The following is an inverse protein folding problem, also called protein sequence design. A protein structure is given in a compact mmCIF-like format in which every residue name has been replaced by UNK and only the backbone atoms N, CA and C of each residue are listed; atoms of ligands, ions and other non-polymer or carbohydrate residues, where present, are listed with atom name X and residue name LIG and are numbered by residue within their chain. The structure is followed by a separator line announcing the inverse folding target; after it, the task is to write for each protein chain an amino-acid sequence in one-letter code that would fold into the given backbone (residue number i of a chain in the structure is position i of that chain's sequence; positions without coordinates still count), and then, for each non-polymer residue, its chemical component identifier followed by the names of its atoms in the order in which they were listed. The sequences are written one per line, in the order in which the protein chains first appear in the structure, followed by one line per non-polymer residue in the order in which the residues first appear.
data_IF_081616593600
#
_entry.id   IF_081616593600
#
_cell.length_a   1.000
_cell.length_b   1.000
_cell.length_c   1.000
_cell.angle_alpha   90.00
_cell.angle_beta   90.00
_cell.angle_gamma   90.00
#
_symmetry.space_group_name_H-M   'P 1'
#
loop_
_entity.id
_entity.type
_entity.pdbx_description
1 polymer ?
#
# COMPACT_ATOMS: atom_id res chain seq x y z
N UNK A 1 -14.94 3.14 6.46
CA UNK A 1 -13.77 3.10 5.44
C UNK A 1 -14.61 1.77 4.49
N UNK A 2 -13.98 2.50 3.13
CA UNK A 2 -13.77 1.62 1.77
C UNK A 2 -12.42 0.26 2.36
N UNK A 3 -12.61 -0.96 1.51
CA UNK A 3 -11.27 -1.48 1.68
C UNK A 3 -10.16 -0.44 1.08
N UNK A 4 -10.04 0.21 0.10
CA UNK A 4 -9.30 1.14 -0.77
C UNK A 4 -8.86 2.42 0.30
N UNK A 5 -9.63 2.53 1.26
CA UNK A 5 -8.85 3.55 2.09
C UNK A 5 -8.02 2.57 3.33
N UNK A 6 -8.55 1.58 3.53
CA UNK A 6 -7.20 0.94 4.48
C UNK A 6 -6.50 0.38 3.82
N UNK A 7 -5.95 -0.19 2.73
CA UNK A 7 -5.18 -0.09 1.64
C UNK A 7 -3.99 1.11 1.90
N UNK A 8 -4.87 2.33 1.48
CA UNK A 8 -4.15 3.45 1.99
C UNK A 8 -3.49 3.59 2.88
N UNK A 9 -3.92 3.62 3.88
CA UNK A 9 -3.53 3.66 5.21
C UNK A 9 -2.50 2.83 6.12
N UNK A 10 -2.46 1.75 5.42
CA UNK A 10 -1.16 0.53 5.19
C UNK A 10 -0.35 0.67 5.00
N UNK A 11 -0.28 1.77 3.53
CA UNK A 11 0.56 2.20 2.35
C UNK A 11 1.56 3.81 3.01
N UNK A 12 0.90 4.72 3.52
CA UNK A 12 1.04 5.34 3.97
C UNK A 12 1.69 4.90 5.97
N UNK A 13 1.33 3.73 6.13
CA UNK A 13 1.67 3.55 7.75
C UNK A 13 3.13 2.98 7.45
N UNK A 14 3.56 2.22 6.24
CA UNK A 14 4.47 1.92 5.62
C UNK A 14 5.78 2.64 5.57
N UNK A 15 5.38 4.15 4.42
CA UNK A 15 6.64 5.06 4.94
C UNK A 15 7.03 6.09 6.79
N UNK A 16 5.71 5.55 7.73
CA UNK A 16 5.76 6.26 8.82
C UNK A 16 6.82 5.52 9.67
N UNK A 17 6.81 4.20 9.54
CA UNK A 17 7.59 3.16 10.07
C UNK A 17 8.96 3.06 9.99
N UNK A 18 9.33 3.01 8.34
CA UNK A 18 11.15 3.13 7.73
C UNK A 18 11.25 4.52 8.66
N UNK A 19 10.31 5.92 8.25
CA UNK A 19 11.06 6.90 8.89
C UNK A 19 11.18 6.69 10.33
N UNK A 20 10.75 6.37 11.12
CA UNK A 20 10.44 6.05 12.86
C UNK A 20 11.12 5.23 13.20
N UNK A 21 11.32 3.71 12.52
CA UNK A 21 12.37 3.05 12.92
C UNK A 21 14.06 2.44 11.91
N UNK A 22 13.91 3.66 11.76
CA UNK A 22 15.70 4.14 11.05
C UNK A 22 16.52 4.02 12.41
N UNK A 23 17.83 3.06 12.21
CA UNK A 23 18.80 3.26 12.84
C UNK A 23 20.37 3.76 12.76
N UNK A 24 19.74 4.77 11.49
CA UNK A 24 21.26 5.64 11.19
C UNK A 24 20.95 7.08 11.72
N UNK A 25 21.81 7.24 12.69
CA UNK A 25 21.85 8.29 13.17
C UNK A 25 22.31 9.89 12.69
N UNK A 26 23.06 9.50 11.45
CA UNK A 26 23.40 10.60 10.85
C UNK A 26 21.90 11.31 9.98
N UNK A 27 21.42 12.42 10.09
CA UNK A 27 20.28 12.77 9.70
C UNK A 27 20.46 13.23 7.98
N UNK A 28 21.49 13.19 7.11
CA UNK A 28 21.25 13.52 6.17
C UNK A 28 20.91 12.03 5.30
N UNK A 29 20.80 11.17 6.23
CA UNK A 29 20.48 9.15 5.71
C UNK A 29 19.52 8.63 6.21
N UNK A 30 19.10 9.77 7.45
CA UNK A 30 18.35 8.79 8.33
C UNK A 30 17.03 8.60 8.18
N UNK A 31 16.05 7.88 8.32
CA UNK A 31 14.28 7.53 7.85
C UNK A 31 14.60 7.24 6.11
N UNK A 32 13.66 8.03 5.44
CA UNK A 32 13.58 8.03 3.87
C UNK A 32 14.87 8.38 3.40
N UNK A 33 15.63 9.45 3.73
CA UNK A 33 16.48 10.19 3.21
C UNK A 33 17.87 9.93 2.84
N UNK A 34 18.35 9.97 1.29
CA UNK A 34 19.63 9.28 0.67
C UNK A 34 19.09 8.18 0.25
N UNK A 35 17.45 7.48 0.03
CA UNK A 35 16.99 6.73 -0.73
C UNK A 35 16.68 6.97 -2.17
N UNK A 36 17.33 6.59 -3.12
CA UNK A 36 16.80 6.66 -4.27
C UNK A 36 15.60 6.18 -4.60
N UNK A 37 14.95 7.74 -5.20
CA UNK A 37 13.51 7.42 -5.76
C UNK A 37 12.35 6.27 -6.03
N UNK A 38 13.12 5.24 -6.65
CA UNK A 38 12.32 4.51 -7.10
C UNK A 38 12.29 3.45 -6.05
N UNK A 39 13.10 3.45 -4.98
CA UNK A 39 12.96 1.81 -3.71
C UNK A 39 12.31 2.66 -2.54
N UNK A 40 12.16 3.74 -2.74
CA UNK A 40 11.46 4.62 -1.61
C UNK A 40 9.82 4.11 -1.20
N UNK A 41 9.44 3.23 -2.34
CA UNK A 41 7.53 3.10 -2.05
C UNK A 41 7.85 1.19 -1.85
N UNK A 42 8.80 0.61 -1.43
CA UNK A 42 9.02 -0.82 -1.09
C UNK A 42 8.48 -0.97 -0.10
N UNK A 43 8.01 -0.08 1.52
CA UNK A 43 7.64 -0.76 2.47
C UNK A 43 6.50 -0.11 2.64
N UNK A 44 6.15 0.83 1.76
CA UNK A 44 4.81 1.84 1.98
C UNK A 44 3.58 0.08 1.01
N UNK A 45 4.38 -0.38 -0.17
CA UNK A 45 3.52 -1.08 -0.85
C UNK A 45 3.46 -2.67 -0.28
N UNK A 46 4.87 -2.74 0.45
CA UNK A 46 4.97 -3.74 1.25
C UNK A 46 3.97 -4.15 2.38
N UNK A 47 3.38 -3.17 2.72
CA UNK A 47 2.46 -3.17 3.74
C UNK A 47 1.37 -2.86 3.55
N UNK A 48 0.97 -2.66 2.42
CA UNK A 48 -0.73 -3.43 1.83
C UNK A 48 -1.04 -4.60 1.47
N UNK A 49 0.16 -5.97 1.90
CA UNK A 49 -0.28 -6.62 1.78
C UNK A 49 -0.90 -7.16 2.55
N UNK A 50 -0.79 -6.80 4.18
CA UNK A 50 -0.88 -7.37 5.09
C UNK A 50 -2.82 -7.07 5.35
N UNK A 51 -3.14 -6.38 4.56
CA UNK A 51 -4.50 -6.02 4.29
C UNK A 51 -5.28 -7.31 3.67
N UNK A 52 -4.63 -7.91 3.18
CA UNK A 52 -4.86 -9.39 2.60
C UNK A 52 -4.71 -10.96 3.47
N UNK A 53 -3.72 -10.66 4.61
CA UNK A 53 -3.23 -11.64 5.71
C UNK A 53 -4.48 -12.47 6.54
N UNK A 54 -5.23 -13.25 6.49
CA UNK A 54 -6.41 -13.30 7.39
C UNK A 54 -6.06 -12.93 8.65
N UNK A 55 -5.18 -13.01 9.56
CA UNK A 55 -5.58 -12.92 11.06
C UNK A 55 -5.19 -11.19 11.23
N UNK A 56 -4.65 -10.93 10.08
CA UNK A 56 -4.53 -9.20 10.56
C UNK A 56 -5.99 -7.95 10.05
N UNK A 57 -6.81 -9.46 9.16
CA UNK A 57 -7.58 -8.48 8.67
C UNK A 57 -8.54 -8.67 9.76
N UNK A 58 -9.09 -10.58 10.06
CA UNK A 58 -9.98 -10.25 11.31
C UNK A 58 -10.01 -9.67 12.51
N UNK A 59 -8.33 -9.37 12.57
CA UNK A 59 -8.25 -8.32 13.98
C UNK A 59 -8.84 -6.85 13.99
N UNK A 60 -9.11 -6.45 12.81
CA UNK A 60 -9.48 -5.03 12.85
C UNK A 60 -11.32 -4.51 11.83
N UNK A 61 -11.47 -6.22 11.21
CA UNK A 61 -12.66 -6.62 10.05
C UNK A 61 -13.74 -6.47 11.15
N UNK A 62 -14.44 -5.14 12.72
CA UNK A 62 -15.49 -5.87 13.42
C UNK A 62 -16.70 -5.12 12.86
N UNK A 63 -18.25 -5.23 13.22
CA UNK A 63 -19.12 -4.60 12.75
C UNK A 63 -19.05 -3.19 13.96
N UNK A 64 -19.22 -2.33 13.79
CA UNK A 64 -18.67 -0.80 14.72
C UNK A 64 -19.31 -0.61 15.94
N UNK A 65 -20.96 -1.20 15.74
CA UNK A 65 -21.95 -1.41 16.89
C UNK A 65 -21.71 -2.81 17.62
N UNK A 66 -21.57 -3.68 16.96
CA UNK A 66 -22.06 -4.91 17.43
C UNK A 66 -20.54 -5.52 18.06
N UNK A 67 -19.66 -5.47 17.80
CA UNK A 67 -18.15 -5.59 17.80
C UNK A 67 -17.99 -7.18 17.25
N UNK A 68 -19.03 -8.07 16.38
CA UNK A 68 -18.91 -9.13 15.86
C UNK A 68 -17.88 -9.01 14.56
N UNK A 69 -16.83 -9.84 13.89
CA UNK A 69 -16.07 -10.38 13.32
C UNK A 69 -16.49 -10.61 12.13
N UNK A 70 -15.91 -10.17 11.06
CA UNK A 70 -15.90 -10.30 9.88
C UNK A 70 -16.70 -11.87 9.38
N UNK A 71 -17.98 -12.61 8.78
CA UNK A 71 -17.77 -13.62 8.62
C UNK A 71 -16.86 -14.16 7.88
N UNK A 72 -16.51 -15.35 7.91
CA UNK A 72 -15.17 -16.45 6.97
C UNK A 72 -16.12 -16.09 5.23
N UNK A 73 -17.00 -16.71 4.88
CA UNK A 73 -17.46 -16.42 3.70
C UNK A 73 -17.29 -15.31 3.17
N UNK A 74 -17.05 -13.99 3.62
CA UNK A 74 -17.27 -12.60 3.05
C UNK A 74 -15.70 -12.29 3.43
N UNK A 75 -14.99 -13.00 3.89
CA UNK A 75 -13.32 -12.89 4.12
C UNK A 75 -12.93 -13.76 2.56
N UNK A 76 -13.56 -14.83 2.26
CA UNK A 76 -13.03 -15.40 1.27
C UNK A 76 -13.78 -15.05 -0.46
N UNK A 77 -14.64 -13.89 -0.60
CA UNK A 77 -15.02 -13.46 -1.89
C UNK A 77 -14.16 -12.40 -1.46
N UNK A 78 -14.08 -11.46 -0.13
CA UNK A 78 -12.94 -10.81 -0.21
C UNK A 78 -11.54 -10.83 -1.69
N UNK A 79 -10.82 -11.68 -0.50
CA UNK A 79 -9.81 -12.19 -1.24
C UNK A 79 -9.53 -13.08 -2.73
N UNK A 80 -11.14 -13.69 -2.64
CA UNK A 80 -11.24 -14.13 -4.70
C UNK A 80 -11.53 -12.65 -5.18
N UNK A 81 -12.07 -11.50 -5.06
CA UNK A 81 -12.11 -10.41 -5.59
C UNK A 81 -10.50 -9.68 -5.90
N UNK A 82 -9.75 -10.13 -5.13
CA UNK A 82 -8.08 -9.19 -4.87
C UNK A 82 -7.69 -8.46 -6.44
N UNK A 83 -8.00 -10.07 -7.35
CA UNK A 83 -7.54 -9.26 -8.88
C UNK A 83 -8.15 -9.02 -9.73
N UNK A 84 -9.58 -8.96 -9.02
CA UNK A 84 -10.63 -8.44 -10.44
C UNK A 84 -10.14 -7.38 -10.90
N UNK A 85 -10.25 -7.02 -12.26
CA UNK A 85 -9.62 -6.15 -13.16
C UNK A 85 -8.19 -5.82 -13.04
N UNK A 86 -7.18 -6.96 -12.52
CA UNK A 86 -5.95 -6.43 -11.91
C UNK A 86 -5.36 -5.62 -13.69
N UNK A 87 -5.25 -6.17 -14.52
CA UNK A 87 -5.05 -6.09 -16.08
C UNK A 87 -5.29 -4.67 -16.26
N UNK A 88 -6.52 -3.73 -15.93
CA UNK A 88 -6.55 -2.50 -16.04
C UNK A 88 -6.17 -1.60 -15.16
N UNK A 89 -6.26 -1.87 -14.02
CA UNK A 89 -5.51 -0.99 -12.75
C UNK A 89 -3.79 -1.19 -13.18
N UNK A 90 -3.29 -2.11 -13.69
CA UNK A 90 -1.78 -2.08 -14.02
C UNK A 90 -1.43 -1.42 -15.10
N UNK A 91 -2.10 -1.30 -16.06
CA UNK A 91 -2.10 -0.23 -17.80
C UNK A 91 -2.42 1.00 -16.90
N UNK A 92 -3.65 1.61 -16.21
CA UNK A 92 -3.10 2.64 -15.39
C UNK A 92 -2.08 3.52 -15.44
N UNK A 93 -1.90 2.28 -14.34
CA UNK A 93 -0.15 2.35 -13.65
C UNK A 93 0.89 3.25 -14.44
N UNK A 94 0.70 2.28 -15.59
CA UNK A 94 1.92 2.28 -16.80
C UNK A 94 1.63 3.32 -17.18
N UNK A 95 0.53 3.33 -18.42
CA UNK A 95 0.13 4.85 -19.09
C UNK A 95 0.42 6.31 -18.25
N UNK A 96 0.28 6.06 -17.25
CA UNK A 96 0.86 7.11 -16.12
C UNK A 96 2.73 7.00 -16.29
N UNK A 97 3.08 6.71 -15.61
CA UNK A 97 4.39 6.16 -15.98
C UNK A 97 5.09 6.85 -17.16
N UNK A 98 4.92 6.18 -17.79
CA UNK A 98 5.34 6.36 -19.98
C UNK A 98 4.22 7.74 -20.08
N UNK A 99 3.83 8.19 -19.36
CA UNK A 99 3.48 9.73 -19.81
C UNK A 99 4.23 10.73 -19.41
N UNK A 100 4.41 10.34 -17.99
CA UNK A 100 5.15 11.08 -17.44
C UNK A 100 7.07 10.89 -17.97
N UNK A 101 7.43 9.69 -18.26
CA UNK A 101 9.01 9.60 -18.98
C UNK A 101 8.82 10.66 -20.34
N UNK A 102 7.95 10.24 -21.10
CA UNK A 102 7.79 11.31 -22.37
C UNK A 102 7.26 12.50 -21.98
N UNK A 103 6.88 12.74 -20.73
CA UNK A 103 7.14 14.62 -20.79
C UNK A 103 8.46 15.09 -20.58
N UNK A 104 9.33 14.28 -19.76
CA UNK A 104 10.85 14.64 -19.13
C UNK A 104 11.64 14.22 -20.51
N UNK A 105 11.50 13.81 -21.69
CA UNK A 105 12.31 13.46 -22.88
C UNK A 105 11.98 15.27 -23.56
N UNK A 106 10.52 15.35 -23.80
CA UNK A 106 10.11 16.54 -24.61
C UNK A 106 10.31 17.44 -24.31
N UNK A 107 10.93 17.67 -23.18
CA UNK A 107 10.96 18.97 -22.58
C UNK A 107 12.29 20.11 -22.43
N UNK A 108 13.29 19.02 -23.42
CA UNK A 108 14.79 19.54 -23.55
C UNK A 108 14.59 20.09 -24.79
#
# INVERSE_FOLDING_TARGET
MTFREVETVFHEFGHALQHMLTKQDEGFVAGIRGIEWDAVELPSQFMENWCYHKNTLLSIAKHYETGELLPEEIYEKLVAAKNFRAGTFSLRQFSGASGSLKNSFLRN
#
